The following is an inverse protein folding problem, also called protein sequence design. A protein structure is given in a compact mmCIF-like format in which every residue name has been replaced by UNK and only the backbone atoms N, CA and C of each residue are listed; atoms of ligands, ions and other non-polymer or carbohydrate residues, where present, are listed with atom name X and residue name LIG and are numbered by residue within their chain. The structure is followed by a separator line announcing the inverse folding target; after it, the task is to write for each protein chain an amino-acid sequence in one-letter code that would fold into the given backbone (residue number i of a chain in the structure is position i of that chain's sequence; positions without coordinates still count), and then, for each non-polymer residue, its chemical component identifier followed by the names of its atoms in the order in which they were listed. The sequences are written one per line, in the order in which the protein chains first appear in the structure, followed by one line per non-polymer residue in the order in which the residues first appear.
data_IF_154748198506
#
_entry.id   IF_154748198506
#
_cell.length_a   1.000
_cell.length_b   1.000
_cell.length_c   1.000
_cell.angle_alpha   90.00
_cell.angle_beta   90.00
_cell.angle_gamma   90.00
#
_symmetry.space_group_name_H-M   'P 1'
#
loop_
_entity.id
_entity.type
_entity.pdbx_description
1 polymer ?
#
# COMPACT_ATOMS: atom_id res chain seq x y z
N UNK A 1 -12.20 -19.31 19.19
CA UNK A 1 -11.39 -18.40 19.48
C UNK A 1 -11.30 -17.10 19.57
N UNK A 2 -10.63 -16.45 20.48
CA UNK A 2 -10.92 -15.12 20.92
C UNK A 2 -9.80 -14.56 19.94
N UNK A 3 -10.54 -13.05 19.57
CA UNK A 3 -9.77 -11.98 18.86
C UNK A 3 -8.52 -11.91 19.14
N UNK A 4 -7.83 -12.13 21.14
CA UNK A 4 -6.44 -11.97 21.26
C UNK A 4 -5.42 -13.32 20.21
N UNK A 5 -6.24 -14.21 20.35
CA UNK A 5 -5.56 -15.28 20.07
C UNK A 5 -5.31 -15.33 18.25
N UNK A 6 -6.29 -14.84 17.87
CA UNK A 6 -6.51 -14.74 16.34
C UNK A 6 -5.06 -13.36 16.26
N UNK A 7 -4.59 -12.61 16.72
CA UNK A 7 -3.51 -11.55 16.41
C UNK A 7 -2.63 -12.37 16.69
N UNK A 8 -2.24 -13.34 17.88
CA UNK A 8 -1.41 -13.69 18.72
C UNK A 8 -0.80 -14.46 17.38
N UNK A 9 -1.65 -15.42 16.68
CA UNK A 9 -1.44 -16.56 15.72
C UNK A 9 -0.59 -15.74 14.60
N UNK A 10 -1.50 -14.17 13.84
CA UNK A 10 -1.51 -13.89 12.89
C UNK A 10 0.10 -12.85 12.96
N UNK A 11 0.40 -13.01 14.21
CA UNK A 11 1.70 -11.97 14.61
C UNK A 11 3.18 -13.14 14.53
N UNK A 12 2.98 -14.67 15.09
CA UNK A 12 3.72 -15.35 14.76
C UNK A 12 4.03 -15.91 13.49
N UNK A 13 2.56 -16.28 12.73
CA UNK A 13 2.99 -16.07 11.46
C UNK A 13 3.34 -15.21 10.93
N UNK A 14 3.47 -14.00 11.07
CA UNK A 14 4.11 -13.02 10.07
C UNK A 14 6.11 -12.96 10.40
N UNK A 15 5.86 -13.12 11.78
CA UNK A 15 7.51 -13.57 12.33
C UNK A 15 8.22 -14.55 11.45
N UNK A 16 7.49 -15.83 11.40
CA UNK A 16 8.14 -16.68 10.85
C UNK A 16 8.38 -16.42 9.45
N UNK A 17 7.38 -15.58 8.76
CA UNK A 17 8.08 -15.16 6.99
C UNK A 17 8.74 -14.02 7.02
N UNK A 18 8.90 -13.71 8.08
CA UNK A 18 9.97 -12.01 7.98
C UNK A 18 11.45 -13.08 8.36
N UNK A 19 11.28 -14.01 9.29
CA UNK A 19 12.81 -14.93 9.51
C UNK A 19 13.11 -15.85 8.06
N UNK A 20 12.30 -16.18 7.27
CA UNK A 20 12.41 -16.94 6.44
C UNK A 20 12.86 -16.25 5.32
N UNK A 21 12.79 -15.08 4.78
CA UNK A 21 13.01 -14.06 3.81
C UNK A 21 14.67 -13.97 3.93
N UNK A 22 15.11 -14.14 4.36
CA UNK A 22 16.80 -13.97 4.49
C UNK A 22 16.94 -12.41 4.86
N UNK A 23 16.31 -12.04 6.06
CA UNK A 23 16.22 -10.21 6.11
C UNK A 23 16.63 -10.78 7.72
N UNK A 24 16.75 -11.64 8.48
CA UNK A 24 17.24 -11.45 9.47
C UNK A 24 17.84 -10.86 10.71
N UNK A 25 19.32 -10.71 9.58
CA UNK A 25 20.23 -9.44 10.26
C UNK A 25 19.80 -7.74 10.08
N UNK A 26 18.88 -7.49 9.17
CA UNK A 26 17.91 -6.45 9.49
C UNK A 26 17.33 -5.67 10.55
N UNK A 27 16.46 -6.66 11.55
CA UNK A 27 15.99 -6.43 12.45
C UNK A 27 16.67 -6.91 14.01
N UNK A 28 16.56 -5.80 15.09
CA UNK A 28 16.24 -6.14 16.08
C UNK A 28 15.42 -6.70 16.13
N UNK A 29 15.57 -7.72 17.90
CA UNK A 29 14.29 -8.49 18.23
C UNK A 29 12.98 -7.72 18.66
N UNK A 30 13.26 -6.53 18.92
CA UNK A 30 11.97 -5.57 19.67
C UNK A 30 11.90 -5.19 18.20
N UNK A 31 12.18 -4.66 17.31
CA UNK A 31 11.99 -3.94 15.93
C UNK A 31 11.41 -5.16 14.65
N UNK A 32 11.42 -6.58 14.85
CA UNK A 32 11.39 -7.89 14.55
C UNK A 32 9.82 -8.29 14.90
N UNK A 33 9.39 -8.35 16.25
CA UNK A 33 8.13 -8.47 17.37
C UNK A 33 7.23 -6.86 16.65
N UNK A 34 7.99 -6.03 16.72
CA UNK A 34 6.96 -4.99 16.29
C UNK A 34 6.31 -4.35 14.68
N UNK A 35 7.49 -5.19 14.14
CA UNK A 35 6.79 -5.54 12.51
C UNK A 35 5.72 -6.69 12.12
N UNK A 36 6.21 -7.73 12.83
CA UNK A 36 5.14 -8.88 12.98
C UNK A 36 3.84 -8.46 13.35
N UNK A 37 4.01 -7.84 14.63
CA UNK A 37 2.66 -7.54 14.79
C UNK A 37 2.04 -6.20 14.00
N UNK A 38 2.43 -5.93 13.68
CA UNK A 38 1.86 -4.25 12.53
C UNK A 38 1.56 -5.16 11.11
N UNK A 39 2.08 -6.54 10.56
CA UNK A 39 1.77 -6.98 9.58
C UNK A 39 0.82 -7.79 9.77
N UNK A 40 0.61 -8.45 11.25
CA UNK A 40 -0.44 -9.52 11.52
C UNK A 40 -1.75 -8.75 11.39
N UNK A 41 -1.14 -7.36 12.57
CA UNK A 41 -2.75 -6.54 12.72
C UNK A 41 -3.33 -5.94 11.08
N UNK A 42 -2.65 -5.40 10.29
CA UNK A 42 -2.63 -5.33 8.96
C UNK A 42 -3.59 -6.58 8.02
N UNK A 43 -3.15 -7.50 8.23
CA UNK A 43 -3.99 -8.50 7.60
C UNK A 43 -4.93 -8.96 8.21
N UNK A 44 -5.51 -8.90 9.01
CA UNK A 44 -6.48 -9.02 10.62
C UNK A 44 -7.24 -7.91 9.79
N UNK A 45 -7.12 -6.56 9.54
CA UNK A 45 -7.73 -5.57 9.87
C UNK A 45 -8.53 -5.39 8.31
N UNK A 46 -7.60 -5.43 7.20
CA UNK A 46 -8.20 -5.68 5.80
C UNK A 46 -8.80 -6.80 5.25
N UNK A 47 -8.70 -7.62 6.34
CA UNK A 47 -9.53 -9.42 5.56
C UNK A 47 -10.45 -8.90 6.26
N UNK A 48 -11.05 -8.27 7.78
CA UNK A 48 -12.26 -8.25 7.51
C UNK A 48 -13.30 -7.22 6.93
N UNK A 49 -12.52 -5.92 6.81
CA UNK A 49 -12.89 -4.74 6.10
C UNK A 49 -13.37 -4.17 4.71
N UNK A 50 -12.28 -5.66 4.15
CA UNK A 50 -12.72 -5.71 2.31
C UNK A 50 -13.89 -6.38 2.13
N UNK A 51 -14.78 -6.66 3.37
CA UNK A 51 -15.83 -7.62 2.97
C UNK A 51 -16.96 -7.10 2.84
N UNK A 52 -18.12 -7.12 2.05
CA UNK A 52 -19.45 -6.69 2.44
C UNK A 52 -19.98 -6.90 4.25
N UNK A 53 -20.01 -5.52 4.77
CA UNK A 53 -20.74 -5.94 6.45
C UNK A 53 -22.11 -6.90 6.41
N UNK A 54 -22.49 -7.17 5.19
CA UNK A 54 -24.08 -7.65 5.24
C UNK A 54 -23.76 -8.94 4.84
N UNK A 55 -22.33 -9.61 4.11
CA UNK A 55 -22.17 -10.62 3.97
C UNK A 55 -21.32 -11.62 4.73
N UNK A 56 -21.54 -12.83 4.87
CA UNK A 56 -21.20 -14.02 5.32
C UNK A 56 -19.57 -14.17 4.27
N UNK A 57 -18.20 -14.39 5.21
CA UNK A 57 -17.07 -14.50 4.81
C UNK A 57 -16.81 -15.80 5.29
N UNK A 58 -16.02 -16.71 4.87
CA UNK A 58 -14.85 -17.49 5.46
C UNK A 58 -13.52 -16.98 6.02
N UNK A 59 -13.20 -16.61 7.06
CA UNK A 59 -11.89 -16.16 7.41
C UNK A 59 -10.66 -17.53 7.02
N UNK A 60 -10.06 -16.88 6.29
CA UNK A 60 -8.83 -17.72 5.87
C UNK A 60 -7.43 -17.09 6.28
N UNK A 61 -6.74 -17.69 6.87
CA UNK A 61 -5.31 -17.10 7.49
C UNK A 61 -4.52 -16.97 6.65
N UNK A 62 -4.20 -18.43 5.90
CA UNK A 62 -3.33 -18.13 4.36
C UNK A 62 -3.20 -17.27 3.44
N UNK A 63 -4.51 -17.31 3.21
CA UNK A 63 -5.08 -15.97 1.98
C UNK A 63 -4.53 -15.14 2.53
N UNK A 64 -5.41 -14.48 3.64
CA UNK A 64 -5.00 -12.86 4.10
C UNK A 64 -3.46 -12.60 4.70
N UNK A 65 -2.76 -13.48 4.95
CA UNK A 65 -1.42 -13.39 5.35
C UNK A 65 -0.40 -13.03 4.07
N UNK A 66 -0.79 -13.09 2.44
CA UNK A 66 -0.23 -13.18 1.48
C UNK A 66 -0.04 -11.94 1.30
N UNK A 67 1.68 -11.60 0.77
CA UNK A 67 1.87 -10.50 0.04
C UNK A 67 1.98 -10.20 -1.27
N UNK A 68 0.45 -10.65 -1.72
CA UNK A 68 -0.19 -11.17 -3.11
C UNK A 68 -1.52 -11.12 -3.19
N UNK A 69 -2.12 -10.37 -4.15
CA UNK A 69 -3.73 -10.44 -4.12
C UNK A 69 -4.13 -8.87 -3.18
N UNK A 70 -5.47 -9.16 -2.61
CA UNK A 70 -6.33 -8.53 -2.39
C UNK A 70 -5.91 -8.80 -0.74
N UNK A 71 -4.69 -8.37 -0.25
CA UNK A 71 -4.31 -8.16 1.55
C UNK A 71 -3.59 -7.22 1.80
N UNK A 72 -3.89 -7.14 3.28
CA UNK A 72 -3.52 -6.13 4.29
C UNK A 72 -1.50 -5.71 3.56
N UNK A 73 -1.26 -6.85 4.00
CA UNK A 73 0.57 -7.17 3.93
C UNK A 73 1.07 -6.32 2.26
N UNK A 74 -0.05 -6.75 1.28
CA UNK A 74 0.09 -6.00 0.18
C UNK A 74 -0.20 -4.44 0.38
N UNK A 75 -0.91 -4.33 0.30
CA UNK A 75 -0.79 -2.59 0.86
C UNK A 75 0.14 -1.74 1.50
N UNK A 76 0.42 -2.60 2.89
CA UNK A 76 2.50 -2.40 3.34
C UNK A 76 3.42 -2.06 2.85
N UNK A 77 3.35 -3.48 1.90
CA UNK A 77 4.35 -3.39 0.80
C UNK A 77 4.35 -2.59 -0.36
N UNK A 78 3.34 -1.94 -0.64
CA UNK A 78 3.16 -1.20 -1.82
C UNK A 78 3.48 0.67 -1.01
N UNK A 79 3.14 0.44 0.29
CA UNK A 79 3.57 2.12 1.06
C UNK A 79 4.49 1.57 1.48
N UNK A 80 5.55 1.26 2.01
CA UNK A 80 7.22 0.78 1.96
C UNK A 80 7.49 0.95 0.90
N UNK A 81 7.46 0.48 -0.35
CA UNK A 81 8.08 0.62 -1.55
C UNK A 81 7.98 2.20 -2.18
N UNK A 82 6.67 2.48 -1.90
CA UNK A 82 6.44 4.39 -2.00
C UNK A 82 7.87 4.69 -1.23
N UNK A 83 7.58 5.07 0.11
CA UNK A 83 8.47 5.44 1.13
C UNK A 83 10.03 5.81 0.85
N UNK A 84 10.35 4.10 0.55
CA UNK A 84 11.98 3.85 0.71
C UNK A 84 12.23 4.46 -0.88
N UNK A 85 11.30 4.65 -2.13
CA UNK A 85 11.31 5.90 -3.41
C UNK A 85 11.60 7.49 -2.91
N UNK A 86 10.87 7.58 -1.79
CA UNK A 86 10.66 8.68 -1.65
C UNK A 86 12.37 9.59 -1.01
N UNK A 87 12.90 8.34 0.08
CA UNK A 87 14.10 8.48 0.41
C UNK A 87 15.31 8.52 -0.37
N UNK A 88 15.33 7.98 -0.90
CA UNK A 88 16.42 7.35 -2.06
C UNK A 88 15.99 8.47 -3.03
N UNK A 89 14.95 9.64 -3.44
CA UNK A 89 14.72 10.56 -4.42
C UNK A 89 15.43 11.85 -3.55
N UNK A 90 16.00 11.63 -2.38
CA UNK A 90 16.56 13.27 -1.30
C UNK A 90 15.57 14.42 -1.69
N UNK A 91 14.45 14.08 -2.05
CA UNK A 91 13.15 15.11 -2.05
C UNK A 91 13.65 16.44 -0.89
N UNK A 92 14.05 17.19 -0.17
CA UNK A 92 13.72 18.02 0.85
C UNK A 92 12.49 18.33 0.23
N UNK A 93 11.53 18.72 1.48
CA UNK A 93 9.88 18.97 1.30
C UNK A 93 9.52 20.76 0.76
N UNK A 94 10.62 21.26 0.14
CA UNK A 94 10.79 22.36 -0.33
C UNK A 94 10.30 22.53 -2.13
N UNK A 95 10.34 21.14 -2.56
CA UNK A 95 10.29 21.24 -4.14
C UNK A 95 8.72 20.82 -4.09
N UNK A 96 8.10 22.15 -4.19
CA UNK A 96 6.72 22.40 -5.28
C UNK A 96 7.19 23.22 -6.04
N UNK A 97 7.26 22.35 -7.05
CA UNK A 97 8.20 22.65 -8.39
C UNK A 97 6.23 22.72 -8.95
N UNK A 98 5.91 23.90 -9.64
CA UNK A 98 4.94 24.00 -10.41
C UNK A 98 4.44 23.02 -11.69
N UNK A 99 3.66 22.37 -11.61
CA UNK A 99 3.20 21.36 -12.48
C UNK A 99 3.13 22.00 -14.03
N UNK A 100 4.18 21.54 -14.74
CA UNK A 100 4.40 21.91 -16.38
C UNK A 100 3.27 20.98 -16.88
N UNK A 101 2.87 20.95 -17.44
CA UNK A 101 1.60 20.04 -18.08
C UNK A 101 2.15 18.56 -18.10
N UNK A 102 0.70 17.97 -18.26
CA UNK A 102 0.71 16.37 -18.10
C UNK A 102 1.11 15.41 -19.24
N UNK A 103 1.65 16.02 -20.48
CA UNK A 103 1.72 16.07 -21.85
C UNK A 103 2.71 14.40 -21.73
N UNK A 104 3.66 14.64 -20.36
CA UNK A 104 5.00 13.39 -20.76
C UNK A 104 4.35 12.43 -19.85
N UNK A 105 3.43 12.27 -18.78
CA UNK A 105 2.92 11.02 -18.15
C UNK A 105 2.92 9.84 -18.75
N UNK A 106 3.71 8.86 -18.40
CA UNK A 106 3.50 7.61 -19.05
C UNK A 106 1.58 7.17 -18.97
N UNK A 107 1.06 6.37 -19.73
CA UNK A 107 -0.24 5.92 -19.55
C UNK A 107 -0.79 5.64 -18.22
N UNK A 108 0.13 4.29 -17.59
CA UNK A 108 0.25 3.65 -16.02
C UNK A 108 0.42 4.87 -15.11
N UNK A 109 1.10 5.74 -15.53
CA UNK A 109 0.79 7.25 -14.18
C UNK A 109 -0.65 8.04 -14.41
N UNK A 110 -1.33 7.91 -15.38
CA UNK A 110 -2.92 8.13 -15.90
C UNK A 110 -3.43 7.36 -14.69
N UNK A 111 -3.63 6.39 -15.31
CA UNK A 111 -4.57 5.24 -14.02
C UNK A 111 -4.10 5.61 -12.55
N UNK A 112 -2.85 5.81 -11.83
CA UNK A 112 -2.51 6.37 -10.61
C UNK A 112 -3.33 7.58 -10.18
N UNK A 113 -3.55 8.65 -11.17
CA UNK A 113 -4.47 10.25 -11.18
C UNK A 113 -5.58 9.84 -10.72
N UNK A 114 -6.11 9.02 -11.92
CA UNK A 114 -7.66 8.92 -12.04
C UNK A 114 -8.25 7.84 -10.11
N UNK A 115 -7.34 7.00 -9.95
CA UNK A 115 -7.63 6.65 -8.52
C UNK A 115 -7.25 7.69 -7.46
N UNK A 116 -6.61 8.64 -7.58
CA UNK A 116 -6.22 9.90 -6.28
C UNK A 116 -7.64 10.69 -6.46
N UNK A 117 -8.13 11.25 -7.65
CA UNK A 117 -8.80 12.39 -7.92
C UNK A 117 -9.90 11.56 -7.83
N UNK A 118 -10.85 10.41 -7.72
CA UNK A 118 -11.94 9.86 -7.13
C UNK A 118 -11.67 9.86 -5.57
N UNK A 119 -10.46 10.18 -5.05
CA UNK A 119 -10.93 9.28 -3.67
C UNK A 119 -11.90 10.03 -2.88
N UNK A 120 -11.89 11.68 -3.08
CA UNK A 120 -12.65 12.41 -2.07
C UNK A 120 -14.33 11.68 -2.37
N UNK A 121 -14.52 11.06 -3.46
CA UNK A 121 -15.78 10.41 -3.78
C UNK A 121 -15.98 9.37 -3.15
N UNK A 122 -15.57 8.55 -3.08
CA UNK A 122 -15.08 6.99 -2.62
C UNK A 122 -15.10 7.43 -1.02
N UNK A 123 -14.80 8.05 -0.34
CA UNK A 123 -15.09 8.58 0.92
C UNK A 123 -16.76 8.44 1.28
N UNK A 124 -16.95 9.61 -0.08
CA UNK A 124 -18.35 9.87 0.41
C UNK A 124 -19.07 9.04 0.61
N UNK A 125 -18.99 7.85 -0.50
CA UNK A 125 -19.71 6.33 -0.90
C UNK A 125 -19.58 5.92 -0.05
N UNK A 126 -18.29 5.82 0.95
CA UNK A 126 -17.85 4.74 1.54
C UNK A 126 -18.36 5.08 3.24
N UNK A 127 -18.98 6.35 3.01
CA UNK A 127 -20.08 7.11 4.43
C UNK A 127 -21.00 6.84 4.17
N UNK A 128 -21.58 6.82 2.86
CA UNK A 128 -23.13 7.39 2.77
C UNK A 128 -23.81 5.20 3.28
N UNK A 129 -22.97 4.44 2.85
CA UNK A 129 -23.64 3.31 2.33
C UNK A 129 -22.74 2.47 3.93
N UNK A 130 -22.01 3.37 4.66
CA UNK A 130 -21.95 2.66 6.02
C UNK A 130 -20.60 1.40 5.41
N UNK A 131 -19.99 1.02 4.47
CA UNK A 131 -19.40 -0.09 3.62
C UNK A 131 -17.82 0.25 3.60
N UNK A 132 -16.70 -0.42 4.91
CA UNK A 132 -15.79 0.47 4.96
C UNK A 132 -15.32 -0.61 3.79
N UNK A 133 -15.46 -1.63 3.01
CA UNK A 133 -14.98 -2.58 1.89
C UNK A 133 -14.24 -1.23 0.36
N UNK A 134 -15.47 -0.60 0.43
CA UNK A 134 -15.07 0.70 -0.51
C UNK A 134 -13.54 0.93 -0.90
N UNK A 135 -13.84 1.47 0.47
CA UNK A 135 -12.12 2.11 0.59
C UNK A 135 -11.13 1.05 0.61
N UNK A 136 -11.31 0.05 1.03
CA UNK A 136 -10.23 -1.21 0.42
C UNK A 136 -10.29 -1.82 -0.69
N UNK A 137 -11.60 -1.40 -1.47
CA UNK A 137 -11.21 -2.17 -2.98
C UNK A 137 -10.23 -0.45 -3.61
N UNK A 138 -10.67 0.64 -3.31
CA UNK A 138 -10.13 1.53 -3.93
C UNK A 138 -8.74 1.56 -3.29
N UNK A 139 -8.21 1.69 -2.02
CA UNK A 139 -7.02 1.51 -1.66
C UNK A 139 -6.17 0.09 -2.37
N UNK A 140 -6.91 -1.36 -2.85
CA UNK A 140 -5.94 -2.51 -3.36
C UNK A 140 -5.92 -1.82 -4.91
N UNK A 141 -7.02 -1.42 -5.62
CA UNK A 141 -6.67 -0.80 -6.65
C UNK A 141 -6.00 0.51 -7.03
N UNK A 142 -5.55 1.24 -6.68
CA UNK A 142 -4.50 2.43 -6.26
C UNK A 142 -3.01 1.88 -5.90
N UNK A 143 -3.08 0.83 -5.01
CA UNK A 143 -1.90 0.08 -5.09
C UNK A 143 -1.69 -0.56 -6.44
N UNK A 144 -2.85 -1.61 -6.80
CA UNK A 144 -2.00 -2.29 -8.09
C UNK A 144 -1.69 -1.19 -9.25
N UNK A 145 -2.25 -0.02 -9.72
CA UNK A 145 -2.18 1.36 -10.14
C UNK A 145 -0.50 1.80 -10.18
N UNK A 146 -0.18 2.07 -9.34
CA UNK A 146 1.04 2.44 -8.61
C UNK A 146 1.82 1.37 -8.64
N UNK A 147 1.93 0.09 -8.78
CA UNK A 147 2.90 -1.32 -9.06
C UNK A 147 2.95 -1.49 -10.54
N UNK A 148 1.89 -0.69 -11.43
CA UNK A 148 2.25 -0.98 -12.85
C UNK A 148 2.84 -0.12 -13.16
N UNK A 149 2.63 1.57 -12.28
CA UNK A 149 3.20 2.67 -12.86
C UNK A 149 4.41 2.63 -12.41
N UNK A 150 5.37 2.32 -11.47
CA UNK A 150 6.21 1.91 -10.89
C UNK A 150 7.17 0.57 -11.87
N UNK A 151 7.00 -0.12 -12.40
CA UNK A 151 7.77 -1.02 -12.92
C UNK A 151 7.58 -0.60 -14.50
N UNK A 152 6.74 -0.14 -15.20
CA UNK A 152 6.65 0.63 -16.31
C UNK A 152 7.35 1.68 -16.60
N UNK A 153 7.90 2.45 -15.40
CA UNK A 153 8.44 3.99 -15.79
C UNK A 153 9.39 4.27 -14.68
N UNK A 154 10.87 4.24 -15.52
CA UNK A 154 12.02 4.54 -14.70
C UNK A 154 12.07 5.94 -13.79
N UNK A 155 11.99 6.06 -12.74
CA UNK A 155 11.29 6.91 -11.20
C UNK A 155 12.68 7.88 -11.39
N UNK A 156 13.62 7.20 -10.58
CA UNK A 156 14.89 8.00 -9.92
C UNK A 156 15.90 7.88 -11.20
N UNK A 157 15.55 7.15 -12.33
CA UNK A 157 16.29 7.34 -13.41
C UNK A 157 15.76 8.01 -14.60
N UNK A 158 14.65 8.85 -14.23
CA UNK A 158 14.21 9.62 -15.86
C UNK A 158 15.21 10.77 -15.75
N UNK A 159 15.42 11.21 -17.13
CA UNK A 159 16.57 12.34 -17.36
C UNK A 159 15.87 13.47 -17.44
N UNK A 160 14.73 13.83 -17.82
CA UNK A 160 13.96 14.97 -17.77
C UNK A 160 13.66 15.36 -16.41
N UNK A 161 14.46 16.50 -15.72
CA UNK A 161 13.85 16.54 -14.35
C UNK A 161 12.51 17.25 -13.96
N UNK A 162 11.74 17.90 -15.04
CA UNK A 162 10.51 18.06 -15.27
C UNK A 162 10.06 16.68 -14.95
N UNK A 163 9.63 16.13 -15.44
CA UNK A 163 8.94 14.80 -15.48
C UNK A 163 9.09 13.55 -14.04
N UNK A 164 10.59 13.99 -14.12
CA UNK A 164 10.91 12.81 -12.80
C UNK A 164 10.26 13.73 -11.52
N UNK A 165 10.61 14.87 -11.37
CA UNK A 165 9.73 15.79 -10.03
C UNK A 165 8.34 15.29 -10.21
N UNK A 166 7.49 15.22 -11.17
CA UNK A 166 5.79 14.68 -11.42
C UNK A 166 6.02 13.48 -11.33
N UNK A 167 6.49 12.85 -11.02
CA UNK A 167 6.45 10.99 -11.22
C UNK A 167 6.63 10.54 -9.95
N UNK A 168 7.87 11.53 -8.92
CA UNK A 168 7.77 11.62 -7.30
C UNK A 168 6.81 12.00 -6.75
N UNK A 169 6.30 13.40 -7.16
CA UNK A 169 4.80 14.09 -6.99
C UNK A 169 3.81 12.62 -7.07
N UNK A 170 3.71 12.38 -8.08
CA UNK A 170 2.52 11.56 -7.69
C UNK A 170 2.92 9.74 -6.86
N UNK A 171 3.97 9.81 -6.60
CA UNK A 171 4.18 9.17 -5.83
C UNK A 171 3.79 9.39 -4.09
N UNK A 172 4.17 10.34 -3.87
CA UNK A 172 4.16 11.16 -2.65
C UNK A 172 2.20 11.67 -2.57
N UNK A 173 1.89 11.75 -3.29
CA UNK A 173 0.44 11.95 -3.43
C UNK A 173 -0.16 10.30 -2.93
N UNK A 174 0.71 9.08 -3.74
CA UNK A 174 0.08 8.05 -3.47
C UNK A 174 0.10 7.12 -2.04
N UNK A 175 0.87 7.99 -1.28
CA UNK A 175 1.52 7.21 -0.03
C UNK A 175 0.50 7.89 1.14
#
# INVERSE_FOLDING_TARGET
MRLKDLIDTLTEQAKERLLSSNREHQFTPEALDKTAHQIGLAALKFADLQHDPKQNYQFDIDKFMRFEGKTGPYLQYAAVRIQSLLEKANLDSSGKSAIQSPADLPESARDVCIHLTRFPEIIQESLAHKSPNILCEAAFQLAQSFSRFYNAAPILTESNQSVRILKINLCQQTF
#
